data_IF_937580729105
#
_entry.id   IF_937580729105
#
_cell.length_a   1.000
_cell.length_b   1.000
_cell.length_c   1.000
_cell.angle_alpha   90.00
_cell.angle_beta   90.00
_cell.angle_gamma   90.00
#
_symmetry.space_group_name_H-M   'P 1'
#
loop_
_entity.id
_entity.type
_entity.pdbx_description
1 polymer ?
#
# COMPACT_ATOMS: atom_id res chain seq x y z
N UNK A 1 -14.73 -12.82 -5.33
CA UNK A 1 -14.58 -11.60 -6.24
C UNK A 1 -13.38 -11.32 -6.04
N UNK A 2 -13.00 -10.08 -6.85
CA UNK A 2 -11.63 -9.30 -6.52
C UNK A 2 -12.07 -8.49 -5.56
N UNK A 3 -11.25 -8.47 -4.38
CA UNK A 3 -10.83 -7.33 -3.08
C UNK A 3 -11.32 -6.16 -3.51
N UNK A 4 -10.03 -5.80 -4.02
CA UNK A 4 -10.09 -4.34 -5.08
C UNK A 4 -11.65 -3.77 -5.50
N UNK A 5 -12.71 -4.92 -6.14
CA UNK A 5 -13.72 -4.26 -6.86
C UNK A 5 -14.90 -4.42 -5.11
N UNK A 6 -14.90 -5.57 -4.26
CA UNK A 6 -15.36 -4.78 -3.11
C UNK A 6 -15.66 -3.95 -2.19
N UNK A 7 -14.07 -3.18 -2.09
CA UNK A 7 -13.80 -2.18 -1.51
C UNK A 7 -14.77 -0.64 -2.37
N UNK A 8 -14.66 -0.89 -3.63
CA UNK A 8 -15.80 0.27 -4.41
C UNK A 8 -17.12 0.09 -4.55
N UNK A 9 -17.78 -0.65 -4.35
CA UNK A 9 -19.19 -1.22 -3.84
C UNK A 9 -19.32 -0.82 -2.48
N UNK A 10 -18.64 -0.78 -1.43
CA UNK A 10 -18.72 -1.03 -0.38
C UNK A 10 -18.75 0.59 0.39
N UNK A 11 -18.54 1.28 -0.72
CA UNK A 11 -18.68 3.27 -0.96
C UNK A 11 -20.04 3.45 -0.57
N UNK A 12 -20.58 4.00 0.13
CA UNK A 12 -21.79 4.65 -0.15
C UNK A 12 -22.57 5.73 -1.20
N UNK A 13 -21.05 6.23 -1.72
CA UNK A 13 -21.18 7.48 -2.60
C UNK A 13 -21.16 6.31 -3.92
N UNK A 14 -20.71 5.30 -3.93
CA UNK A 14 -20.29 4.31 -5.58
C UNK A 14 -21.43 4.82 -6.55
N UNK A 15 -21.03 4.18 -7.33
CA UNK A 15 -21.94 4.64 -8.34
C UNK A 15 -22.66 3.54 -8.52
N UNK A 16 -23.93 2.97 -8.40
CA UNK A 16 -24.53 1.32 -8.48
C UNK A 16 -23.93 1.00 -9.74
N UNK A 17 -23.05 -0.02 -9.66
CA UNK A 17 -22.62 -0.61 -10.56
C UNK A 17 -23.41 -1.75 -10.65
N UNK A 18 -24.09 -1.87 -11.33
CA UNK A 18 -26.11 -3.03 -11.64
C UNK A 18 -25.12 -4.40 -12.00
N UNK A 19 -23.86 -4.37 -11.96
CA UNK A 19 -23.23 -5.91 -12.29
C UNK A 19 -22.91 -6.68 -10.92
N UNK A 20 -23.51 -6.56 -10.01
CA UNK A 20 -24.01 -7.65 -8.81
C UNK A 20 -25.59 -7.86 -9.38
N UNK A 21 -26.27 -8.08 -10.39
CA UNK A 21 -27.25 -7.73 -11.06
C UNK A 21 -27.11 -8.62 -12.00
N UNK A 22 -25.82 -9.60 -12.59
CA UNK A 22 -26.38 -10.52 -13.17
C UNK A 22 -27.20 -11.36 -12.91
N UNK A 23 -28.46 -11.39 -13.43
CA UNK A 23 -29.18 -12.74 -13.20
C UNK A 23 -29.16 -14.11 -13.19
N UNK A 24 -28.42 -14.53 -12.44
CA UNK A 24 -27.70 -15.68 -12.31
C UNK A 24 -28.58 -16.32 -10.99
N UNK A 25 -29.59 -16.94 -11.12
CA UNK A 25 -30.54 -17.06 -9.68
C UNK A 25 -29.86 -18.15 -9.23
N UNK A 26 -28.48 -18.86 -9.11
CA UNK A 26 -27.76 -19.50 -8.46
C UNK A 26 -27.40 -18.95 -7.22
N UNK A 27 -27.24 -19.80 -5.75
CA UNK A 27 -26.92 -19.69 -4.71
C UNK A 27 -25.32 -18.86 -4.35
N UNK A 28 -24.58 -19.05 -5.33
CA UNK A 28 -23.22 -18.45 -5.77
C UNK A 28 -22.89 -17.49 -6.03
N UNK A 29 -23.79 -16.50 -5.65
CA UNK A 29 -23.73 -14.81 -6.11
C UNK A 29 -23.61 -14.28 -4.50
N UNK A 30 -22.86 -13.63 -4.05
CA UNK A 30 -22.27 -12.37 -3.51
C UNK A 30 -23.59 -11.38 -3.59
N UNK A 31 -24.39 -10.92 -2.64
CA UNK A 31 -25.46 -10.08 -2.74
C UNK A 31 -24.52 -8.49 -1.91
N UNK A 32 -24.93 -7.32 -2.53
CA UNK A 32 -24.09 -5.95 -1.81
C UNK A 32 -24.05 -6.12 -0.35
N UNK A 33 -25.25 -6.78 0.61
CA UNK A 33 -25.46 -7.09 2.13
C UNK A 33 -24.47 -7.66 2.39
N UNK A 34 -23.92 -9.00 1.56
CA UNK A 34 -23.02 -9.84 1.64
C UNK A 34 -21.62 -9.31 2.22
N UNK A 35 -21.36 -8.14 1.03
CA UNK A 35 -20.26 -7.57 0.66
C UNK A 35 -20.25 -6.70 1.98
N UNK A 36 -20.72 -5.73 2.12
CA UNK A 36 -20.82 -5.24 3.65
C UNK A 36 -20.54 -5.47 4.83
N UNK A 37 -20.98 -7.52 5.01
CA UNK A 37 -21.21 -7.92 5.76
C UNK A 37 -19.51 -8.35 6.07
N UNK A 38 -19.40 -8.73 4.89
CA UNK A 38 -17.83 -9.43 4.94
C UNK A 38 -16.71 -7.95 5.28
N UNK A 39 -16.90 -7.35 4.55
CA UNK A 39 -15.87 -5.86 4.90
C UNK A 39 -16.15 -5.61 6.02
N UNK A 40 -17.77 -5.47 6.76
CA UNK A 40 -17.53 -5.08 8.30
C UNK A 40 -16.74 -6.55 9.58
N UNK A 41 -16.72 -7.68 9.25
CA UNK A 41 -15.80 -8.31 9.89
C UNK A 41 -14.80 -8.04 9.37
N UNK A 42 -13.87 -8.15 8.21
CA UNK A 42 -12.77 -7.53 7.79
C UNK A 42 -12.05 -6.44 8.61
N UNK A 43 -12.97 -5.22 8.90
CA UNK A 43 -12.67 -4.08 9.45
C UNK A 43 -12.41 -3.98 10.96
N UNK A 44 -13.82 -5.48 11.59
CA UNK A 44 -13.59 -6.00 13.12
C UNK A 44 -11.76 -6.43 13.59
N UNK A 45 -11.46 -7.51 12.75
CA UNK A 45 -10.37 -8.32 12.39
C UNK A 45 -9.06 -7.71 12.38
N UNK A 46 -8.76 -6.96 10.91
CA UNK A 46 -7.69 -6.59 10.13
C UNK A 46 -8.35 -4.60 9.65
N UNK A 47 -8.55 -3.88 10.95
CA UNK A 47 -8.93 -2.83 10.62
C UNK A 47 -7.86 -1.64 10.20
N UNK A 48 -6.53 -2.08 10.32
CA UNK A 48 -4.97 -1.02 9.70
C UNK A 48 -5.36 -1.77 7.97
N UNK A 49 -5.04 -2.69 7.70
CA UNK A 49 -4.88 -3.38 6.36
C UNK A 49 -5.96 -3.36 5.89
N UNK A 50 -7.35 -2.76 6.12
CA UNK A 50 -8.40 -2.83 5.48
C UNK A 50 -8.56 -0.77 5.12
N UNK A 51 -7.86 0.11 5.99
CA UNK A 51 -7.54 1.09 6.05
C UNK A 51 -6.43 1.46 5.18
N UNK A 52 -5.52 0.82 4.82
CA UNK A 52 -5.15 0.94 3.94
C UNK A 52 -5.50 0.76 2.84
N UNK A 53 -6.11 -0.20 2.11
CA UNK A 53 -6.40 -0.92 1.06
C UNK A 53 -7.95 0.23 0.57
N UNK A 54 -8.39 0.54 1.29
CA UNK A 54 -9.20 1.82 1.13
C UNK A 54 -8.71 3.33 0.68
N UNK A 55 -7.58 3.15 1.24
CA UNK A 55 -6.83 5.09 1.23
C UNK A 55 -5.89 4.73 -0.39
N UNK A 56 -5.58 3.53 -0.54
CA UNK A 56 -4.98 2.90 -1.85
C UNK A 56 -6.02 3.37 -3.20
N UNK A 57 -7.20 2.55 -2.74
CA UNK A 57 -8.07 1.64 -4.34
C UNK A 57 -8.88 3.12 -3.92
N UNK A 58 -9.51 3.69 -2.92
CA UNK A 58 -10.85 4.64 -2.85
C UNK A 58 -10.34 5.93 -2.94
N UNK A 59 -9.20 6.43 -2.46
CA UNK A 59 -8.47 7.41 -2.41
C UNK A 59 -9.17 8.55 -1.12
N UNK A 60 -9.97 7.52 -0.26
CA UNK A 60 -9.97 7.84 1.02
C UNK A 60 -9.43 8.82 1.82
N UNK A 61 -9.32 10.16 1.82
CA UNK A 61 -8.61 10.65 2.87
C UNK A 61 -8.88 10.02 4.72
N UNK A 62 -10.48 9.95 5.48
CA UNK A 62 -10.61 9.67 6.01
C UNK A 62 -10.09 8.17 6.59
N UNK A 63 -9.88 7.18 5.78
CA UNK A 63 -9.25 5.83 5.78
C UNK A 63 -7.54 6.33 5.67
N UNK A 64 -7.08 7.34 4.82
CA UNK A 64 -5.70 7.66 5.16
C UNK A 64 -5.54 7.69 5.88
N UNK A 65 -6.12 8.60 6.75
CA UNK A 65 -5.81 9.43 8.22
C UNK A 65 -5.50 8.36 9.19
N UNK A 66 -6.83 7.37 9.13
CA UNK A 66 -6.87 5.75 10.45
C UNK A 66 -5.81 5.13 10.04
N UNK A 67 -5.49 4.89 8.47
CA UNK A 67 -4.03 3.73 7.94
C UNK A 67 -2.86 4.31 8.90
N UNK A 68 -2.87 5.72 8.70
CA UNK A 68 -1.16 6.61 9.11
C UNK A 68 -0.91 6.35 11.00
N UNK A 69 -2.59 6.59 11.46
CA UNK A 69 -2.32 6.25 13.15
C UNK A 69 -2.10 4.55 13.43
N UNK A 70 -2.84 3.32 12.59
CA UNK A 70 -2.73 2.06 12.99
C UNK A 70 -1.08 2.00 12.45
N UNK A 71 -0.51 2.52 11.44
CA UNK A 71 1.17 2.40 11.05
C UNK A 71 1.88 2.78 12.01
N UNK A 72 1.50 3.84 12.66
CA UNK A 72 2.84 4.53 13.92
C UNK A 72 2.36 3.58 14.97
N UNK A 73 1.18 3.08 15.20
CA UNK A 73 1.22 2.08 16.50
C UNK A 73 2.39 0.90 16.03
N UNK A 74 2.41 0.31 14.30
CA UNK A 74 3.32 -0.67 13.96
C UNK A 74 4.61 -0.39 13.90
N UNK A 75 4.62 1.10 13.23
CA UNK A 75 6.12 1.81 13.25
C UNK A 75 6.69 1.71 15.01
N UNK A 76 5.84 2.20 15.90
CA UNK A 76 6.33 2.02 17.14
C UNK A 76 7.14 0.56 17.77
N UNK A 77 6.29 -0.18 17.29
CA UNK A 77 6.64 -1.95 18.08
C UNK A 77 7.78 -2.39 17.28
N UNK A 78 7.52 -1.86 15.72
CA UNK A 78 9.47 -2.15 15.26
C UNK A 78 10.79 -1.44 15.31
N UNK A 79 9.97 -0.30 15.69
CA UNK A 79 11.58 0.75 16.63
C UNK A 79 12.18 0.36 17.03
N UNK A 80 12.35 -0.80 18.07
CA UNK A 80 13.34 -0.73 19.23
C UNK A 80 14.77 -1.59 18.56
N UNK A 81 13.85 -2.42 17.60
CA UNK A 81 15.00 -3.75 16.51
C UNK A 81 15.73 -2.70 16.06
N UNK A 82 15.79 -1.52 15.63
CA UNK A 82 16.35 -0.70 14.49
C UNK A 82 16.85 0.29 14.98
N UNK A 83 16.12 1.54 15.88
CA UNK A 83 16.75 2.56 16.52
C UNK A 83 17.00 2.52 17.85
N UNK A 84 16.25 1.65 18.27
CA UNK A 84 16.88 1.55 20.02
C UNK A 84 15.35 1.99 20.68
N UNK A 85 15.60 2.41 22.25
CA UNK A 85 14.30 3.37 22.85
C UNK A 85 14.69 4.59 22.07
N UNK A 86 13.19 4.48 22.38
CA UNK A 86 12.54 6.27 22.04
C UNK A 86 12.67 6.77 23.40
N UNK A 87 13.65 7.86 23.41
CA UNK A 87 13.90 8.77 24.65
C UNK A 87 13.83 10.07 24.29
N UNK A 88 13.60 10.72 23.16
CA UNK A 88 13.05 12.07 22.71
C UNK A 88 11.67 12.39 22.11
N UNK A 89 11.34 13.94 22.70
CA UNK A 89 10.08 13.61 21.52
C UNK A 89 10.07 13.77 20.02
N UNK A 90 11.56 14.14 19.64
CA UNK A 90 11.92 14.08 18.04
C UNK A 90 12.22 12.77 17.92
N UNK A 91 12.20 11.52 18.50
CA UNK A 91 12.36 10.52 17.93
C UNK A 91 10.87 9.55 17.63
N UNK A 92 9.90 10.10 18.60
CA UNK A 92 8.88 9.98 18.53
C UNK A 92 7.96 10.23 17.62
N UNK A 93 8.18 12.08 16.87
CA UNK A 93 7.62 12.40 16.12
C UNK A 93 7.83 12.01 14.84
N UNK A 94 9.31 11.45 14.77
CA UNK A 94 10.20 11.06 13.54
C UNK A 94 9.43 9.69 13.28
N UNK A 95 8.79 8.78 13.75
CA UNK A 95 8.58 7.37 14.06
C UNK A 95 6.92 7.74 13.35
N UNK A 96 6.04 8.83 13.65
CA UNK A 96 4.84 9.55 13.18
C UNK A 96 4.96 9.79 12.15
N UNK A 97 6.23 10.48 11.04
CA UNK A 97 6.84 10.84 9.83
C UNK A 97 6.93 9.85 9.04
N UNK A 98 7.51 8.77 9.48
CA UNK A 98 7.60 7.26 8.76
C UNK A 98 6.51 6.88 8.48
N UNK A 99 5.50 6.75 9.62
CA UNK A 99 4.23 5.87 9.34
C UNK A 99 3.63 6.70 8.48
N UNK A 100 3.48 8.34 8.22
CA UNK A 100 2.86 8.89 7.24
C UNK A 100 3.21 8.57 5.76
N UNK A 101 4.91 8.91 5.84
CA UNK A 101 5.44 8.57 4.77
C UNK A 101 5.58 7.15 3.88
N UNK A 102 5.19 6.36 4.82
CA UNK A 102 5.06 4.72 4.63
C UNK A 102 3.60 4.77 3.74
N UNK A 103 2.44 5.27 4.60
CA UNK A 103 1.52 5.01 3.94
C UNK A 103 1.55 5.95 2.53
N UNK A 104 1.85 7.47 2.35
CA UNK A 104 1.92 8.24 1.34
C UNK A 104 2.23 7.02 0.37
N UNK A 105 3.44 6.26 0.15
CA UNK A 105 4.40 5.61 -0.56
C UNK A 105 3.28 4.09 -0.61
N UNK A 106 3.11 3.37 0.25
CA UNK A 106 1.91 2.86 -0.28
C UNK A 106 0.89 2.62 -1.21
N UNK A 107 0.09 4.00 -0.91
CA UNK A 107 -0.87 4.81 -1.61
C UNK A 107 -0.38 4.75 -3.07
N UNK A 108 0.63 5.29 -3.71
CA UNK A 108 1.29 5.48 -4.80
C UNK A 108 0.78 4.26 -5.58
N UNK A 109 0.02 4.95 -6.87
CA UNK A 109 -0.45 4.17 -8.05
C UNK A 109 0.36 4.93 -9.29
N UNK A 110 -0.09 4.42 -10.84
CA UNK A 110 0.42 4.90 -11.76
C UNK A 110 -0.42 6.62 -11.80
N UNK A 111 -1.39 6.66 -12.10
CA UNK A 111 -2.84 7.68 -11.57
C UNK A 111 -1.87 8.92 -10.54
N UNK A 112 -1.36 8.75 -9.53
CA UNK A 112 -0.74 9.86 -8.63
C UNK A 112 0.32 10.49 -9.59
N UNK A 113 -0.15 11.94 -9.63
CA UNK A 113 0.82 12.57 -9.95
C UNK A 113 2.48 12.90 -10.02
N UNK A 114 3.23 12.93 -11.12
CA UNK A 114 4.59 12.31 -10.74
C UNK A 114 4.86 10.72 -10.29
N UNK A 115 4.19 10.04 -10.03
CA UNK A 115 4.89 8.78 -9.18
C UNK A 115 4.23 7.47 -10.48
N UNK A 116 4.14 7.85 -11.95
CA UNK A 116 4.45 6.87 -12.39
C UNK A 116 5.93 6.68 -13.49
N UNK A 117 6.28 5.84 -13.37
CA UNK A 117 7.64 5.77 -14.25
C UNK A 117 7.56 6.19 -15.90
N UNK A 118 8.68 6.06 -16.52
CA UNK A 118 8.69 6.62 -17.72
C UNK A 118 8.10 5.59 -18.59
N UNK A 119 7.67 4.09 -17.99
CA UNK A 119 7.19 3.50 -18.94
C UNK A 119 5.87 3.48 -18.86
N UNK A 120 5.23 4.78 -18.37
CA UNK A 120 3.93 5.06 -18.11
C UNK A 120 3.26 4.03 -17.63
N UNK A 121 3.78 3.43 -16.40
CA UNK A 121 2.96 2.43 -15.52
C UNK A 121 2.66 1.02 -16.10
N UNK A 122 3.21 1.02 -16.92
CA UNK A 122 3.10 -0.88 -17.44
C UNK A 122 4.31 -1.58 -17.04
N UNK A 123 5.70 -1.06 -15.60
CA UNK A 123 6.07 -1.92 -15.27
C UNK A 123 7.19 -2.84 -16.56
N UNK A 124 6.78 -2.90 -17.78
CA UNK A 124 7.52 -3.96 -18.56
C UNK A 124 7.74 -2.67 -19.87
N UNK A 125 9.24 -3.05 -20.47
CA UNK A 125 9.58 -2.81 -22.12
C UNK A 125 9.97 -3.64 -22.72
N UNK A 126 9.93 -3.12 -24.09
CA UNK A 126 10.08 -4.54 -24.90
C UNK A 126 11.08 -4.60 -25.09
N UNK A 127 12.06 -5.89 -24.98
CA UNK A 127 13.00 -6.06 -25.51
C UNK A 127 13.59 -6.47 -26.83
N UNK A 128 14.27 -5.69 -27.24
CA UNK A 128 15.00 -5.57 -28.69
C UNK A 128 15.15 -6.55 -29.36
N UNK A 129 16.24 -7.07 -28.28
CA UNK A 129 17.03 -8.46 -28.64
C UNK A 129 16.60 -9.75 -28.93
N UNK A 130 15.75 -10.06 -27.71
CA UNK A 130 14.89 -11.18 -27.69
C UNK A 130 13.76 -11.21 -28.56
N UNK A 131 13.33 -10.07 -28.69
CA UNK A 131 12.40 -9.81 -29.98
C UNK A 131 12.53 -10.24 -31.27
N UNK A 132 14.02 -9.58 -31.64
CA UNK A 132 14.77 -10.01 -32.40
C UNK A 132 14.75 -11.64 -33.14
N UNK A 133 15.42 -12.17 -32.22
CA UNK A 133 16.00 -13.40 -32.01
C UNK A 133 14.61 -14.16 -32.54
N UNK A 134 13.17 -13.93 -31.58
CA UNK A 134 11.90 -14.77 -31.52
C UNK A 134 11.90 -14.52 -33.10
N UNK A 135 11.38 -13.29 -33.35
CA UNK A 135 10.52 -12.94 -34.65
C UNK A 135 9.25 -12.61 -34.04
N UNK A 136 9.12 -12.29 -32.52
CA UNK A 136 7.64 -11.84 -31.88
C UNK A 136 8.17 -10.59 -31.04
N UNK A 137 7.21 -10.36 -30.34
CA UNK A 137 7.35 -9.37 -29.47
C UNK A 137 7.69 -9.86 -28.19
N UNK A 138 8.76 -9.62 -27.55
CA UNK A 138 9.50 -10.17 -25.91
C UNK A 138 9.28 -9.16 -25.10
N UNK A 139 9.11 -8.88 -24.19
CA UNK A 139 8.60 -7.89 -22.84
C UNK A 139 9.65 -8.25 -21.52
N UNK A 140 10.61 -6.90 -21.20
CA UNK A 140 10.83 -7.69 -20.28
C UNK A 140 10.70 -6.44 -19.11
N UNK A 141 11.33 -7.00 -17.64
CA UNK A 141 10.71 -5.89 -16.56
C UNK A 141 11.69 -4.32 -16.89
N UNK A 142 11.07 -3.52 -16.81
CA UNK A 142 11.39 -1.67 -17.07
C UNK A 142 12.98 -1.87 -16.20
N UNK A 143 13.98 -1.73 -16.46
CA UNK A 143 15.09 -1.07 -15.70
C UNK A 143 15.37 0.00 -14.56
N UNK A 144 14.23 0.93 -15.17
CA UNK A 144 13.75 2.13 -14.32
C UNK A 144 12.90 1.66 -12.75
N UNK A 145 12.09 1.10 -12.86
CA UNK A 145 11.56 1.14 -12.04
C UNK A 145 11.24 -0.90 -11.63
N UNK A 146 12.15 -1.67 -12.10
CA UNK A 146 12.08 -2.85 -11.78
C UNK A 146 11.01 -3.85 -11.89
N UNK A 147 10.15 -3.21 -12.49
CA UNK A 147 8.78 -4.10 -12.80
C UNK A 147 7.38 -3.41 -12.40
N UNK A 148 8.09 -2.66 -11.46
CA UNK A 148 6.71 -2.08 -10.21
C UNK A 148 5.96 -0.66 -11.19
N UNK A 149 6.61 -0.54 -12.30
CA UNK A 149 5.25 0.76 -12.82
C UNK A 149 5.82 1.82 -12.27
N UNK A 150 6.63 1.83 -11.01
CA UNK A 150 6.55 3.28 -10.00
C UNK A 150 7.74 3.78 -10.12
N UNK A 151 8.32 5.46 -10.34
CA UNK A 151 9.61 6.12 -9.74
C UNK A 151 9.83 5.26 -8.72
N UNK A 152 11.21 4.96 -8.45
CA UNK A 152 11.58 4.12 -7.46
C UNK A 152 11.73 6.03 -6.21
N UNK A 153 11.60 5.62 -5.10
CA UNK A 153 11.43 6.43 -3.95
C UNK A 153 12.62 6.93 -3.58
N UNK A 154 13.24 7.88 -3.87
CA UNK A 154 14.45 8.34 -3.18
C UNK A 154 14.64 8.62 -1.91
N UNK A 155 15.53 7.64 -1.38
CA UNK A 155 16.05 7.91 0.58
C UNK A 155 15.91 9.35 0.81
N UNK A 156 16.46 10.00 0.20
CA UNK A 156 16.54 11.55 0.49
C UNK A 156 15.63 12.01 0.84
N UNK A 157 14.37 11.86 0.04
CA UNK A 157 13.20 12.21 0.22
C UNK A 157 12.77 11.63 1.62
N UNK A 158 12.64 10.55 1.82
CA UNK A 158 12.36 9.79 3.65
C UNK A 158 12.97 10.72 4.65
N UNK A 159 14.53 11.18 4.48
CA UNK A 159 15.65 11.53 5.21
C UNK A 159 14.87 12.64 5.14
N UNK A 160 14.81 13.43 4.53
CA UNK A 160 14.57 14.81 4.53
C UNK A 160 13.06 15.41 5.64
N UNK A 161 12.02 14.23 5.31
CA UNK A 161 10.75 14.29 5.74
C UNK A 161 11.38 13.86 7.68
N UNK A 162 12.31 13.79 8.58
CA UNK A 162 12.68 13.08 9.80
C UNK A 162 13.82 13.93 10.45
N UNK A 163 15.00 14.27 9.12
CA UNK A 163 16.17 14.92 10.16
C UNK A 163 15.49 16.48 10.46
N UNK A 164 15.37 16.99 10.40
CA UNK A 164 14.45 18.00 11.33
C UNK A 164 13.58 17.75 12.38
N UNK A 165 13.22 16.39 12.77
CA UNK A 165 12.91 15.78 13.74
C UNK A 165 13.82 15.18 14.62
N UNK A 166 14.98 15.24 14.55
CA UNK A 166 15.86 14.55 15.29
C UNK A 166 17.19 15.43 15.35
N UNK A 167 17.42 16.83 15.20
CA UNK A 167 18.18 17.62 14.51
C UNK A 167 19.22 17.18 14.04
N UNK A 168 20.13 16.43 14.44
CA UNK A 168 21.37 16.41 13.63
C UNK A 168 21.48 14.67 13.47
N UNK A 169 21.32 14.42 11.85
CA UNK A 169 20.98 12.39 11.53
C UNK A 169 21.82 12.41 10.67
N UNK A 170 23.37 11.61 11.62
CA UNK A 170 24.42 11.35 10.64
C UNK A 170 23.97 10.24 9.97
N UNK A 171 24.75 10.21 8.79
CA UNK A 171 24.66 8.90 7.73
C UNK A 171 24.59 7.89 8.27
N UNK A 172 25.10 7.52 9.37
CA UNK A 172 25.82 6.01 9.71
C UNK A 172 23.90 5.25 10.19
N UNK A 173 23.37 6.52 11.14
CA UNK A 173 22.35 6.28 12.31
C UNK A 173 21.16 6.21 10.47
N UNK A 174 21.08 6.88 10.02
CA UNK A 174 20.58 7.09 8.55
C UNK A 174 20.22 5.80 7.73
N UNK A 175 21.19 5.41 7.40
CA UNK A 175 21.46 4.41 6.14
C UNK A 175 21.22 3.18 7.32
N UNK A 176 21.85 3.07 8.24
CA UNK A 176 21.80 1.18 9.19
C UNK A 176 20.62 1.31 10.13
N UNK A 177 19.69 2.45 10.45
CA UNK A 177 18.88 2.27 11.79
C UNK A 177 17.66 2.80 11.33
N UNK A 178 17.46 4.00 10.68
CA UNK A 178 16.33 4.91 10.17
C UNK A 178 15.44 4.29 8.99
N UNK A 179 16.51 4.35 7.66
CA UNK A 179 16.11 3.22 6.53
C UNK A 179 15.65 2.11 6.73
N UNK A 180 16.61 1.36 7.25
CA UNK A 180 15.82 -0.39 7.34
C UNK A 180 14.18 -0.35 8.28
N UNK A 181 14.66 0.56 9.07
CA UNK A 181 12.89 1.05 9.80
C UNK A 181 11.81 1.37 8.66
N UNK A 182 12.17 2.25 7.59
CA UNK A 182 10.94 2.86 6.97
C UNK A 182 10.86 1.71 6.01
N UNK A 183 11.67 0.86 5.53
CA UNK A 183 11.42 -0.41 4.54
C UNK A 183 10.77 -1.22 5.40
N UNK A 184 10.83 -1.47 6.91
CA UNK A 184 10.22 -2.46 7.20
C UNK A 184 8.93 -1.94 7.94
N UNK A 185 8.13 -1.02 7.51
CA UNK A 185 6.83 -0.52 7.92
C UNK A 185 6.67 -0.38 6.67
N UNK A 186 6.98 -0.13 5.24
CA UNK A 186 6.68 0.03 3.86
C UNK A 186 6.30 -1.68 3.74
N UNK A 187 7.43 -2.54 3.77
CA UNK A 187 6.95 -3.66 3.86
C UNK A 187 5.42 -4.43 4.32
N UNK A 188 5.32 -3.84 5.67
CA UNK A 188 4.27 -4.35 6.13
C UNK A 188 2.94 -3.92 6.18
N UNK A 189 3.23 -2.68 5.17
CA UNK A 189 2.05 -2.40 4.69
C UNK A 189 1.33 -2.92 3.54
N UNK A 190 2.39 -3.44 2.79
CA UNK A 190 2.02 -4.42 1.13
C UNK A 190 1.57 -5.67 1.90
N UNK A 191 2.40 -6.54 2.82
CA UNK A 191 1.45 -7.73 3.40
C UNK A 191 0.22 -7.21 4.04
N UNK A 192 0.22 -6.26 4.75
CA UNK A 192 -1.75 -5.97 4.87
C UNK A 192 -2.61 -6.25 3.90
N UNK A 193 -2.04 -6.19 2.45
CA UNK A 193 -2.92 -6.54 1.23
C UNK A 193 -3.49 -8.12 1.65
N UNK A 194 -2.32 -8.72 1.46
CA UNK A 194 -3.10 -10.33 1.59
C UNK A 194 -3.49 -10.68 2.88
N UNK A 195 -3.31 -9.96 3.89
CA UNK A 195 -3.96 -10.41 5.21
C UNK A 195 -5.43 -9.95 4.60
N UNK A 196 -5.74 -9.03 3.93
CA UNK A 196 -7.29 -8.21 4.00
C UNK A 196 -7.91 -9.70 3.09
N UNK A 197 -6.87 -9.45 2.05
CA UNK A 197 -7.59 -10.26 1.02
C UNK A 197 -7.86 -11.54 1.41
N UNK A 198 -6.88 -12.20 2.30
CA UNK A 198 -6.95 -13.75 2.50
C UNK A 198 -8.21 -14.03 3.44
N UNK A 199 -8.49 -13.13 4.22
CA UNK A 199 -9.75 -13.22 5.47
C UNK A 199 -10.82 -12.51 4.69
N UNK A 200 -11.20 -11.46 4.02
CA UNK A 200 -11.97 -11.30 3.03
C UNK A 200 -12.84 -12.70 2.02
N UNK A 201 -11.81 -12.99 1.49
CA UNK A 201 -11.62 -14.62 0.85
C UNK A 201 -12.52 -15.31 1.86
N UNK A 202 -12.29 -15.79 3.07
CA UNK A 202 -12.49 -16.86 3.92
C UNK A 202 -13.47 -16.54 4.37
N UNK A 203 -14.07 -15.41 4.69
CA UNK A 203 -15.72 -14.84 4.87
C UNK A 203 -16.78 -14.84 3.62
N UNK A 204 -16.46 -14.96 2.69
CA UNK A 204 -17.04 -14.71 1.64
C UNK A 204 -17.14 -16.27 0.84
N UNK A 205 -16.55 -17.04 1.10
CA UNK A 205 -16.41 -18.76 0.48
C UNK A 205 -17.20 -19.28 1.34
N UNK A 206 -18.15 -18.73 2.06
CA UNK A 206 -18.87 -19.63 3.02
C UNK A 206 -20.47 -19.29 2.23
#
# INVERSE_FOLDING_TARGET
MRLEYALSIGEPRSAMIQAIQSRSTGPSHLTQADVLGALGLVQKYEGVGLALMMARYTKDKASHHKAVIGVMAECSKLAPRYVGSIKTRGQGMALKAIAAVSVQHYCRTADTPGAACQCKGRGNVRDMEASRLHGKSIDKPCPRCGGTGLRPIPGAQIRRAIEPLLGTLSRGEWERQWYPLYQAVLAWCHVQESEVAALYNRVTAA
#
